data_IF_757552275143
#
_entry.id   IF_757552275143
#
_cell.length_a   1.000
_cell.length_b   1.000
_cell.length_c   1.000
_cell.angle_alpha   90.00
_cell.angle_beta   90.00
_cell.angle_gamma   90.00
#
_symmetry.space_group_name_H-M   'P 1'
#
loop_
_entity.id
_entity.type
_entity.pdbx_description
1 polymer ?
#
# COMPACT_ATOMS: atom_id res chain seq x y z
N UNK A 1 61.06 3.13 -15.69
CA UNK A 1 61.67 2.63 -17.12
C UNK A 1 60.71 1.00 -16.68
N UNK A 2 59.88 0.43 -17.36
CA UNK A 2 59.65 -0.62 -17.57
C UNK A 2 59.12 -1.73 -17.08
N UNK A 3 58.11 -2.12 -17.28
CA UNK A 3 57.51 -3.22 -17.10
C UNK A 3 58.03 -4.57 -16.46
N UNK A 4 57.33 -6.22 -16.28
CA UNK A 4 57.12 -6.93 -17.30
C UNK A 4 55.34 -7.61 -16.25
N UNK A 5 54.30 -8.30 -17.02
CA UNK A 5 53.42 -9.23 -17.62
C UNK A 5 52.86 -10.23 -16.40
N UNK A 6 52.18 -10.80 -17.04
CA UNK A 6 51.36 -11.48 -17.70
C UNK A 6 50.04 -12.04 -17.08
N UNK A 7 48.96 -12.20 -18.14
CA UNK A 7 48.18 -13.03 -18.61
C UNK A 7 47.15 -13.77 -18.25
N UNK A 8 45.94 -14.92 -18.19
CA UNK A 8 45.05 -15.21 -19.44
C UNK A 8 43.75 -15.21 -19.22
N UNK A 9 42.85 -15.05 -20.20
CA UNK A 9 41.79 -15.59 -21.04
C UNK A 9 40.36 -16.11 -19.72
N UNK A 10 39.85 -16.10 -20.15
CA UNK A 10 38.70 -16.35 -21.49
C UNK A 10 37.14 -16.31 -21.39
N UNK A 11 36.33 -16.33 -22.76
CA UNK A 11 35.60 -15.55 -23.47
C UNK A 11 34.44 -16.45 -23.19
N UNK A 12 32.93 -16.36 -23.05
CA UNK A 12 32.29 -16.45 -24.26
C UNK A 12 30.62 -16.05 -23.65
N UNK A 13 30.24 -15.18 -25.17
CA UNK A 13 28.77 -14.91 -25.46
C UNK A 13 28.21 -16.18 -26.46
N UNK A 14 27.58 -16.46 -26.62
CA UNK A 14 26.22 -16.30 -28.22
C UNK A 14 25.21 -16.04 -28.01
N UNK A 15 25.05 -14.76 -28.90
CA UNK A 15 23.43 -14.24 -29.14
C UNK A 15 23.14 -15.47 -30.32
N UNK A 16 21.75 -15.93 -30.84
CA UNK A 16 20.90 -15.86 -31.93
C UNK A 16 19.28 -16.42 -31.71
N UNK A 17 18.35 -15.47 -31.65
CA UNK A 17 17.22 -16.39 -31.78
C UNK A 17 16.69 -16.69 -32.71
N UNK A 18 15.31 -16.68 -33.36
CA UNK A 18 13.78 -16.83 -32.38
C UNK A 18 12.89 -17.89 -33.17
N UNK A 19 11.77 -18.71 -32.54
CA UNK A 19 11.10 -19.31 -33.23
C UNK A 19 9.39 -19.10 -32.43
N UNK A 20 8.71 -18.56 -33.04
CA UNK A 20 7.39 -18.60 -32.52
C UNK A 20 6.39 -19.90 -32.43
N UNK A 21 5.90 -20.15 -31.29
CA UNK A 21 4.42 -20.53 -31.17
C UNK A 21 3.24 -20.52 -30.05
N UNK A 22 2.44 -19.61 -30.52
CA UNK A 22 0.89 -19.45 -29.82
C UNK A 22 0.48 -20.59 -29.71
N UNK A 23 0.15 -20.67 -28.08
CA UNK A 23 -1.27 -21.88 -28.05
C UNK A 23 -2.03 -20.54 -26.28
N UNK A 24 -2.82 -20.27 -26.83
CA UNK A 24 -3.61 -19.91 -25.66
C UNK A 24 -3.92 -21.05 -24.79
N UNK A 25 -3.93 -21.08 -23.29
CA UNK A 25 -4.89 -22.12 -22.61
C UNK A 25 -6.42 -21.69 -22.17
N UNK A 26 -7.21 -21.68 -22.47
CA UNK A 26 -8.88 -22.11 -22.36
C UNK A 26 -8.61 -23.15 -21.75
N UNK A 27 -8.99 -22.80 -20.02
CA UNK A 27 -9.67 -23.72 -19.34
C UNK A 27 -10.95 -23.84 -20.13
N UNK A 28 -10.92 -25.39 -20.33
CA UNK A 28 -11.94 -26.11 -20.53
C UNK A 28 -13.18 -26.44 -19.42
N UNK A 29 -14.42 -25.96 -19.12
CA UNK A 29 -15.84 -26.07 -18.65
C UNK A 29 -16.51 -27.69 -19.58
N UNK A 30 -16.57 -28.62 -18.22
CA UNK A 30 -17.65 -29.80 -19.18
C UNK A 30 -18.83 -29.07 -19.29
N UNK A 31 -19.04 -29.66 -20.65
CA UNK A 31 -20.27 -29.69 -20.80
C UNK A 31 -21.63 -30.12 -20.41
N UNK A 32 -23.04 -29.57 -19.88
CA UNK A 32 -23.91 -30.53 -18.91
C UNK A 32 -24.96 -30.45 -20.26
N UNK A 33 -25.15 -31.87 -20.54
CA UNK A 33 -26.44 -32.38 -21.46
C UNK A 33 -27.67 -31.71 -21.49
N UNK A 34 -28.32 -31.73 -22.23
CA UNK A 34 -29.72 -31.10 -22.82
C UNK A 34 -30.49 -32.00 -23.14
N UNK A 35 -31.53 -31.42 -22.38
CA UNK A 35 -33.46 -32.21 -22.47
C UNK A 35 -34.17 -33.18 -21.58
N UNK A 36 -35.05 -32.59 -21.01
CA UNK A 36 -36.32 -32.21 -21.70
C UNK A 36 -37.83 -31.24 -21.24
N UNK A 37 -38.39 -30.88 -21.75
CA UNK A 37 -39.71 -30.84 -22.08
C UNK A 37 -40.52 -30.34 -20.68
N UNK A 38 -41.08 -29.48 -20.30
CA UNK A 38 -42.70 -30.02 -19.48
C UNK A 38 -43.25 -28.11 -19.17
N UNK A 39 -44.33 -28.04 -19.50
CA UNK A 39 -44.91 -26.25 -19.87
C UNK A 39 -45.60 -25.76 -18.43
N UNK A 40 -44.97 -24.66 -17.99
CA UNK A 40 -46.58 -23.89 -18.23
C UNK A 40 -45.81 -22.48 -17.60
N UNK A 41 -46.80 -21.89 -18.10
CA UNK A 41 -46.94 -19.69 -17.92
C UNK A 41 -47.61 -19.71 -16.64
N UNK A 42 -46.93 -19.36 -15.89
CA UNK A 42 -47.50 -18.40 -14.42
C UNK A 42 -46.45 -17.45 -14.46
N UNK A 43 -46.66 -16.44 -14.51
CA UNK A 43 -46.49 -14.83 -14.49
C UNK A 43 -45.80 -14.64 -12.68
N UNK A 44 -44.53 -15.14 -12.52
CA UNK A 44 -44.14 -14.66 -11.40
C UNK A 44 -43.32 -13.28 -10.98
N UNK A 45 -44.15 -11.87 -11.39
CA UNK A 45 -43.37 -10.44 -11.39
C UNK A 45 -42.91 -9.53 -9.85
N UNK A 46 -42.69 -11.25 -9.01
CA UNK A 46 -42.34 -10.28 -7.61
C UNK A 46 -41.13 -10.95 -7.49
N UNK A 47 -40.26 -11.51 -8.24
CA UNK A 47 -38.77 -11.58 -7.80
C UNK A 47 -37.41 -10.42 -8.78
N UNK A 48 -38.45 -9.96 -9.62
CA UNK A 48 -37.55 -8.73 -9.97
C UNK A 48 -37.20 -7.26 -9.48
N UNK A 49 -38.39 -7.13 -8.44
CA UNK A 49 -38.49 -5.73 -7.96
C UNK A 49 -38.01 -6.01 -6.57
N UNK A 50 -37.82 -6.91 -6.11
CA UNK A 50 -36.73 -7.20 -4.97
C UNK A 50 -35.01 -7.63 -4.99
N UNK A 51 -34.75 -8.25 -6.47
CA UNK A 51 -33.37 -8.08 -7.18
C UNK A 51 -33.27 -6.85 -7.39
N UNK A 52 -33.68 -5.64 -7.85
CA UNK A 52 -33.95 -4.63 -8.67
C UNK A 52 -33.15 -3.44 -7.64
N UNK A 53 -34.22 -3.49 -6.10
CA UNK A 53 -34.11 -2.75 -5.04
C UNK A 53 -32.88 -3.11 -4.10
N UNK A 54 -32.61 -4.39 -4.18
CA UNK A 54 -31.64 -4.27 -3.55
C UNK A 54 -30.35 -3.66 -4.11
N UNK A 55 -30.01 -4.39 -5.54
CA UNK A 55 -28.94 -3.82 -6.02
C UNK A 55 -28.54 -2.24 -6.12
N UNK A 56 -29.95 -1.57 -6.75
CA UNK A 56 -30.07 -0.24 -6.30
C UNK A 56 -29.33 0.30 -4.78
N UNK A 57 -29.80 -0.21 -3.66
CA UNK A 57 -29.45 -0.05 -2.24
C UNK A 57 -27.87 -0.25 -2.04
N UNK A 58 -27.87 -1.71 -2.63
CA UNK A 58 -25.95 -1.65 -3.05
C UNK A 58 -25.17 -0.34 -3.51
N UNK A 59 -25.91 0.07 -4.67
CA UNK A 59 -24.79 1.19 -5.52
C UNK A 59 -25.65 2.31 -4.73
N UNK A 60 -26.44 2.56 -3.89
CA UNK A 60 -26.15 4.16 -3.33
C UNK A 60 -25.23 3.42 -2.26
N UNK A 61 -25.47 2.35 -1.17
CA UNK A 61 -23.99 2.25 -0.57
C UNK A 61 -22.71 1.97 -0.80
N UNK A 62 -22.43 1.85 -2.24
CA UNK A 62 -21.17 1.99 -2.36
C UNK A 62 -20.95 3.40 -2.55
N UNK A 63 -21.65 4.01 -3.65
CA UNK A 63 -21.04 5.72 -3.72
C UNK A 63 -21.26 6.63 -2.69
N UNK A 64 -22.05 6.15 -1.53
CA UNK A 64 -22.01 6.47 -0.37
C UNK A 64 -20.61 6.54 0.63
N UNK A 65 -19.86 5.18 0.26
CA UNK A 65 -18.53 4.97 0.96
C UNK A 65 -17.38 5.55 -0.02
N UNK A 66 -17.47 5.60 -1.31
CA UNK A 66 -16.97 6.14 -1.91
C UNK A 66 -16.77 8.21 -1.75
N UNK A 67 -17.80 8.11 -1.61
CA UNK A 67 -18.19 10.19 -1.39
C UNK A 67 -17.25 10.40 0.50
N UNK A 68 -17.28 9.30 1.02
CA UNK A 68 -17.05 9.60 2.51
C UNK A 68 -15.11 9.19 2.48
N UNK A 69 -14.70 8.47 1.82
CA UNK A 69 -13.27 8.20 1.08
C UNK A 69 -13.16 9.67 0.62
N UNK A 70 -13.41 9.92 -0.40
CA UNK A 70 -12.82 11.13 -0.89
C UNK A 70 -13.37 12.69 0.21
N UNK A 71 -13.96 12.55 1.18
CA UNK A 71 -13.99 13.37 1.72
C UNK A 71 -12.86 13.67 2.66
N UNK A 72 -12.73 11.96 3.65
CA UNK A 72 -11.63 12.19 4.54
C UNK A 72 -10.21 11.92 4.24
N UNK A 73 -9.91 11.88 2.53
CA UNK A 73 -8.67 11.93 1.87
C UNK A 73 -8.48 13.37 1.51
N UNK A 74 -9.31 14.43 1.39
CA UNK A 74 -9.11 15.69 1.41
C UNK A 74 -9.12 16.67 3.21
N UNK A 75 -10.03 15.99 3.50
CA UNK A 75 -9.51 16.80 4.76
C UNK A 75 -8.54 16.29 5.62
N UNK A 76 -7.48 15.22 5.06
CA UNK A 76 -6.65 14.61 5.81
C UNK A 76 -5.08 15.30 5.03
N UNK A 77 -5.47 16.11 3.81
CA UNK A 77 -4.49 16.30 2.94
C UNK A 77 -4.69 18.11 3.26
N UNK A 78 -5.49 18.27 3.73
CA UNK A 78 -5.81 20.04 4.28
C UNK A 78 -5.30 20.27 6.07
N UNK A 79 -5.45 18.77 7.04
CA UNK A 79 -5.74 19.17 8.12
C UNK A 79 -4.78 18.52 9.15
N UNK A 80 -4.39 16.79 8.26
CA UNK A 80 -3.33 16.10 9.04
C UNK A 80 -2.14 16.64 9.11
N UNK A 81 -1.09 16.88 9.99
CA UNK A 81 -0.20 17.08 10.08
C UNK A 81 1.32 16.57 9.50
N UNK A 82 1.19 15.26 9.34
CA UNK A 82 2.21 14.63 8.13
C UNK A 82 1.55 13.88 6.95
N UNK A 83 0.12 14.48 6.72
CA UNK A 83 0.33 13.92 5.68
C UNK A 83 0.08 15.43 4.31
N UNK A 84 -0.10 16.59 5.20
CA UNK A 84 0.49 17.68 4.68
C UNK A 84 2.20 17.84 4.39
N UNK A 85 2.66 17.13 5.57
CA UNK A 85 4.22 17.42 5.38
C UNK A 85 4.61 16.36 4.34
N UNK A 86 4.35 15.30 4.45
CA UNK A 86 4.94 14.37 3.02
C UNK A 86 4.63 14.86 1.94
N UNK A 87 3.02 15.43 1.36
CA UNK A 87 2.38 15.70 0.18
C UNK A 87 3.80 16.83 -0.17
N UNK A 88 3.91 17.89 1.10
CA UNK A 88 5.17 18.57 0.23
C UNK A 88 6.78 18.37 -0.29
N UNK A 89 7.13 17.09 0.78
CA UNK A 89 8.34 16.53 0.46
C UNK A 89 8.22 16.00 -0.66
N UNK A 90 6.90 14.89 -1.12
CA UNK A 90 7.09 14.27 -2.40
C UNK A 90 7.25 15.60 -3.39
N UNK A 91 6.39 16.70 -3.33
CA UNK A 91 6.13 17.75 -4.34
C UNK A 91 7.81 18.16 -4.84
N UNK A 92 8.55 18.30 -3.63
CA UNK A 92 10.18 19.15 -3.37
C UNK A 92 11.12 17.66 -4.10
N UNK A 93 10.45 16.52 -3.97
CA UNK A 93 11.39 15.92 -5.05
C UNK A 93 11.07 16.15 -6.10
N UNK A 94 10.01 16.69 -6.93
CA UNK A 94 10.13 17.02 -8.29
C UNK A 94 8.81 16.14 -8.87
N UNK A 95 7.73 15.72 -8.05
CA UNK A 95 7.08 15.04 -8.27
C UNK A 95 5.47 15.97 -8.27
N UNK A 96 4.50 15.63 -9.34
CA UNK A 96 3.17 16.74 -9.40
C UNK A 96 2.40 15.97 -8.64
N UNK A 97 2.30 15.71 -7.44
CA UNK A 97 1.83 14.35 -6.72
C UNK A 97 0.33 15.38 -6.05
N UNK A 98 -1.07 15.02 -6.81
CA UNK A 98 -1.86 16.05 -6.18
C UNK A 98 -3.09 15.42 -5.72
N UNK A 99 -4.02 15.44 -4.55
CA UNK A 99 -5.13 14.71 -3.56
C UNK A 99 -6.17 14.80 -5.44
N UNK A 100 -6.74 14.13 -5.22
CA UNK A 100 -7.86 14.06 -6.61
C UNK A 100 -7.17 13.70 -7.97
N UNK A 101 -5.62 13.38 -7.82
CA UNK A 101 -5.34 12.95 -9.42
C UNK A 101 -4.40 11.51 -8.70
N UNK A 102 -3.79 11.88 -7.74
CA UNK A 102 -2.54 10.54 -7.64
C UNK A 102 -3.11 9.73 -6.33
N UNK A 103 -4.37 10.38 -5.95
CA UNK A 103 -5.11 9.49 -4.51
C UNK A 103 -6.46 9.10 -4.82
N UNK A 104 -6.48 7.83 -5.62
CA UNK A 104 -7.82 7.03 -5.63
C UNK A 104 -8.47 6.27 -4.32
N UNK A 105 -10.04 6.56 -4.34
CA UNK A 105 -10.53 5.77 -3.29
C UNK A 105 -11.65 4.64 -3.96
N UNK A 106 -10.63 3.19 -3.68
CA UNK A 106 -11.57 2.27 -4.08
C UNK A 106 -11.60 0.98 -3.58
N UNK A 107 -13.00 0.30 -4.04
CA UNK A 107 -13.54 -1.09 -3.36
C UNK A 107 -12.42 -1.75 -3.25
N UNK A 108 -11.27 -2.45 -2.46
CA UNK A 108 -10.57 -3.39 -2.81
C UNK A 108 -11.46 -5.12 -2.20
N UNK A 109 -11.01 -5.79 -2.54
CA UNK A 109 -11.30 -7.19 -2.33
C UNK A 109 -11.20 -7.25 -0.78
N UNK A 110 -12.04 -8.28 -0.45
CA UNK A 110 -12.39 -8.86 0.89
C UNK A 110 -11.17 -9.84 1.19
N UNK A 111 -10.71 -10.48 0.47
CA UNK A 111 -10.26 -11.87 0.59
C UNK A 111 -8.64 -11.36 0.95
N UNK A 112 -7.82 -10.20 0.62
CA UNK A 112 -6.79 -10.02 1.09
C UNK A 112 -6.78 -8.95 2.25
N UNK A 113 -5.39 -8.92 2.98
CA UNK A 113 -6.05 -8.34 4.10
C UNK A 113 -5.02 -6.80 3.98
N UNK A 114 -5.18 -6.37 2.84
CA UNK A 114 -4.75 -4.76 2.40
C UNK A 114 -5.93 -3.89 2.73
N UNK A 115 -5.34 -2.87 2.78
CA UNK A 115 -6.14 -1.37 3.19
C UNK A 115 -5.99 -0.09 3.00
N UNK A 116 -5.13 -0.07 1.64
CA UNK A 116 -4.53 0.88 0.56
C UNK A 116 -2.97 0.40 -0.06
N UNK A 117 -2.83 1.08 -1.19
CA UNK A 117 -1.24 0.78 -1.64
C UNK A 117 -0.60 1.89 -2.28
N UNK A 118 0.39 1.79 -2.72
CA UNK A 118 1.25 2.65 -3.31
C UNK A 118 1.27 1.76 -5.00
N UNK A 119 1.20 2.46 -6.18
CA UNK A 119 1.45 1.81 -7.72
C UNK A 119 2.36 2.72 -8.02
N UNK A 120 3.89 2.23 -8.10
CA UNK A 120 5.00 2.95 -8.34
C UNK A 120 4.96 3.26 -10.13
N UNK A 121 4.67 2.43 -10.23
CA UNK A 121 3.81 2.59 -12.39
C UNK A 121 2.95 3.63 -12.50
N UNK A 122 2.02 3.89 -11.85
CA UNK A 122 1.13 5.32 -11.97
C UNK A 122 1.06 6.25 -11.25
N UNK A 123 1.71 6.04 -9.79
CA UNK A 123 2.63 6.66 -9.21
C UNK A 123 1.12 7.56 -8.57
N UNK A 124 0.01 6.44 -8.12
CA UNK A 124 -0.75 6.82 -7.60
C UNK A 124 -1.09 6.11 -6.14
N UNK A 125 -1.92 6.46 -4.69
CA UNK A 125 -1.78 5.96 -4.00
C UNK A 125 -3.47 5.88 -3.65
N UNK A 126 -3.56 4.34 -3.59
CA UNK A 126 -4.98 3.97 -3.61
C UNK A 126 -5.51 3.47 -2.19
N UNK A 127 -6.61 4.09 -1.59
CA UNK A 127 -7.19 3.82 -0.23
C UNK A 127 -9.00 2.86 -0.43
N UNK A 128 -8.65 1.86 0.21
CA UNK A 128 -9.05 0.89 -0.07
C UNK A 128 -10.56 1.71 1.03
N UNK A 129 -11.55 2.24 0.28
CA UNK A 129 -12.64 2.85 0.67
C UNK A 129 -13.56 2.06 1.84
N UNK A 130 -13.61 0.45 1.42
CA UNK A 130 -14.03 -0.38 2.42
C UNK A 130 -13.48 -0.99 3.61
N UNK A 131 -12.47 -0.13 3.78
CA UNK A 131 -11.30 -0.47 4.68
C UNK A 131 -11.02 0.72 5.87
N UNK A 132 -11.54 1.88 5.10
CA UNK A 132 -10.85 3.41 6.24
C UNK A 132 -12.28 3.92 6.81
N UNK A 133 -13.34 3.39 7.41
CA UNK A 133 -14.40 3.77 7.56
C UNK A 133 -14.07 5.44 8.61
N UNK A 134 -13.00 5.80 9.52
CA UNK A 134 -13.02 6.76 9.94
C UNK A 134 -11.82 7.97 9.74
N UNK A 135 -11.98 9.23 10.27
CA UNK A 135 -11.03 9.47 9.38
C UNK A 135 -9.67 9.80 10.22
N UNK A 136 -9.78 9.49 11.29
CA UNK A 136 -8.20 8.95 11.88
C UNK A 136 -7.01 7.60 11.22
N UNK A 137 -8.18 6.71 10.78
CA UNK A 137 -7.48 5.36 9.81
C UNK A 137 -7.61 5.87 8.56
N UNK A 138 -8.08 6.55 8.21
CA UNK A 138 -7.89 6.81 6.30
C UNK A 138 -6.64 8.01 6.60
N UNK A 139 -6.00 8.73 7.54
CA UNK A 139 -5.22 9.71 7.78
C UNK A 139 -3.85 8.99 8.01
N UNK A 140 -4.23 8.20 9.00
CA UNK A 140 -2.72 7.08 9.07
C UNK A 140 -2.72 5.87 7.85
N UNK A 141 -3.35 5.73 7.22
CA UNK A 141 -3.71 4.85 5.95
C UNK A 141 -2.47 5.44 4.89
N UNK A 142 -3.41 6.67 4.82
CA UNK A 142 -2.42 7.71 3.78
C UNK A 142 -1.48 8.42 4.08
N UNK A 143 -1.28 8.55 5.10
CA UNK A 143 0.72 9.18 5.82
C UNK A 143 1.57 7.10 5.56
N UNK A 144 0.78 6.34 5.84
CA UNK A 144 1.34 4.84 5.22
C UNK A 144 1.86 4.93 3.91
N UNK A 145 1.02 5.65 2.83
CA UNK A 145 1.18 5.33 1.31
C UNK A 145 1.67 6.17 1.02
N UNK A 146 1.64 7.41 1.81
CA UNK A 146 2.76 8.69 1.35
C UNK A 146 4.44 8.62 1.56
N UNK A 147 4.53 7.72 2.50
CA UNK A 147 5.73 7.28 3.03
C UNK A 147 6.62 6.50 1.90
N UNK A 148 5.45 5.22 1.31
CA UNK A 148 6.13 4.68 0.21
C UNK A 148 6.26 5.18 -1.41
N UNK A 149 5.31 6.44 -1.34
CA UNK A 149 5.38 7.46 -2.28
C UNK A 149 6.81 8.39 -2.10
N UNK A 150 6.36 8.87 -1.33
CA UNK A 150 8.47 9.48 -0.93
C UNK A 150 9.58 8.54 -1.37
N UNK A 151 9.79 6.70 -0.57
CA UNK A 151 10.49 6.23 -0.35
C UNK A 151 10.43 6.35 -1.82
N UNK A 152 9.86 6.02 -3.03
CA UNK A 152 9.89 5.89 -4.59
C UNK A 152 10.54 7.18 -5.10
N UNK A 153 10.00 8.59 -4.91
CA UNK A 153 10.72 9.88 -5.75
C UNK A 153 12.31 10.02 -4.79
N UNK A 154 12.49 9.71 -3.34
CA UNK A 154 13.82 9.91 -2.83
C UNK A 154 14.35 9.01 -3.21
N UNK A 155 14.75 7.85 -3.25
CA UNK A 155 15.58 6.08 -3.05
C UNK A 155 15.39 6.01 -4.31
N UNK A 156 14.75 6.49 -5.40
CA UNK A 156 14.11 5.73 -6.35
C UNK A 156 14.24 4.04 -6.74
N UNK A 157 13.65 3.64 -5.31
CA UNK A 157 13.57 2.31 -5.37
C UNK A 157 12.58 1.05 -6.38
N UNK A 158 13.86 0.21 -6.59
CA UNK A 158 13.79 -1.29 -7.11
C UNK A 158 12.29 -1.81 -6.13
N UNK A 159 11.32 -1.51 -6.62
CA UNK A 159 10.10 -2.22 -6.19
C UNK A 159 10.06 -3.88 -6.38
N UNK A 160 10.92 -4.28 -7.29
CA UNK A 160 11.49 -5.68 -7.66
C UNK A 160 12.28 -6.25 -6.13
N UNK A 161 13.33 -5.32 -5.80
CA UNK A 161 14.33 -5.41 -4.69
C UNK A 161 13.31 -5.97 -3.81
N UNK A 162 13.40 -6.97 -3.20
CA UNK A 162 12.52 -7.72 -1.91
C UNK A 162 12.96 -6.78 -0.18
N UNK A 163 14.18 -6.21 -0.54
CA UNK A 163 14.98 -5.53 0.30
C UNK A 163 14.74 -4.04 0.52
N UNK A 164 14.32 -3.47 -0.30
CA UNK A 164 13.90 -2.40 -0.83
C UNK A 164 12.72 -2.02 -0.39
N UNK A 165 11.50 -3.03 -1.11
CA UNK A 165 10.27 -3.29 -0.49
C UNK A 165 10.11 -3.28 0.80
N UNK A 166 10.73 -4.39 1.95
CA UNK A 166 11.10 -4.66 3.23
C UNK A 166 11.43 -3.30 3.55
N UNK A 167 12.51 -2.56 3.14
CA UNK A 167 13.04 -1.09 3.76
C UNK A 167 11.73 -0.34 3.76
N UNK A 168 10.99 -0.21 2.74
CA UNK A 168 9.83 1.25 2.83
C UNK A 168 9.18 0.67 3.39
N UNK A 169 8.59 -0.41 3.65
CA UNK A 169 7.28 -1.40 4.48
C UNK A 169 7.80 -0.81 6.32
N UNK A 170 8.87 -0.88 6.40
CA UNK A 170 9.58 -0.89 7.99
C UNK A 170 9.37 0.93 8.17
N UNK A 171 9.96 1.61 7.16
CA UNK A 171 9.71 2.90 7.39
C UNK A 171 8.17 3.17 7.24
N UNK A 172 7.35 2.81 6.80
CA UNK A 172 6.07 2.93 6.60
C UNK A 172 5.46 2.70 7.89
N UNK A 173 5.54 1.59 8.19
CA UNK A 173 5.04 0.65 9.78
C UNK A 173 5.69 1.52 10.87
N UNK A 174 6.93 2.67 10.89
CA UNK A 174 7.26 3.45 11.80
C UNK A 174 7.04 4.70 11.92
N UNK A 175 7.01 5.53 10.62
CA UNK A 175 6.56 6.53 10.46
C UNK A 175 5.28 7.40 10.32
N UNK A 176 4.27 5.97 10.30
CA UNK A 176 2.95 6.17 9.33
C UNK A 176 1.68 6.73 10.91
N UNK A 177 2.41 6.02 12.17
CA UNK A 177 1.53 6.11 13.06
C UNK A 177 0.75 4.80 13.58
N UNK A 178 0.79 3.67 12.57
CA UNK A 178 -0.05 2.43 12.83
C UNK A 178 0.43 1.35 14.03
N UNK A 179 1.59 1.55 14.52
CA UNK A 179 1.89 0.89 15.47
C UNK A 179 1.54 1.90 16.85
N UNK A 180 0.58 2.98 16.83
CA UNK A 180 0.03 3.72 18.16
C UNK A 180 -1.27 4.04 17.85
N UNK A 181 -1.80 3.43 16.81
CA UNK A 181 -3.12 2.95 16.48
C UNK A 181 -3.46 1.75 17.03
N UNK A 182 -2.51 0.83 16.70
CA UNK A 182 -2.61 -0.39 16.99
C UNK A 182 -2.68 -0.78 18.75
N UNK A 183 -1.58 -0.05 18.84
CA UNK A 183 -1.46 -0.10 20.74
C UNK A 183 -2.96 0.81 21.26
N UNK A 184 -3.17 1.54 21.07
CA UNK A 184 -4.50 2.42 22.09
C UNK A 184 -5.57 1.15 21.30
N UNK A 185 -6.11 0.23 19.92
CA UNK A 185 -6.88 -0.93 20.15
C UNK A 185 -6.65 -1.83 21.30
N UNK A 186 -5.45 -2.77 21.27
CA UNK A 186 -4.82 -3.51 22.33
C UNK A 186 -4.62 -2.98 23.91
N UNK A 187 -4.16 -1.66 23.89
CA UNK A 187 -4.24 -1.02 25.58
C UNK A 187 -5.33 -1.32 25.62
N UNK A 188 -6.24 -0.83 25.22
CA UNK A 188 -7.95 -0.77 25.66
C UNK A 188 -8.79 -2.00 26.45
N UNK A 189 -8.01 -3.29 26.17
CA UNK A 189 -8.37 -4.15 26.56
C UNK A 189 -7.29 -5.09 27.45
N UNK A 190 -5.95 -4.32 27.62
CA UNK A 190 -5.27 -5.03 28.28
C UNK A 190 -4.30 -4.42 29.17
N UNK A 191 -4.56 -3.62 30.62
CA UNK A 191 -4.45 -3.17 31.57
C UNK A 191 -2.88 -4.08 31.65
N UNK A 192 -2.51 -3.44 31.40
CA UNK A 192 -0.15 -3.74 32.08
C UNK A 192 0.71 -3.80 30.73
N UNK A 193 0.51 -4.36 29.52
CA UNK A 193 1.59 -4.47 28.91
C UNK A 193 2.27 -3.66 28.04
N UNK A 194 3.40 -3.16 28.38
CA UNK A 194 4.23 -2.15 27.76
C UNK A 194 4.51 -2.42 26.80
N UNK A 195 3.88 -1.33 26.01
CA UNK A 195 4.06 -1.00 24.18
C UNK A 195 5.50 -1.22 23.67
N UNK A 196 5.57 -1.85 22.99
CA UNK A 196 6.93 -2.67 21.88
C UNK A 196 6.77 -1.77 20.46
N UNK A 197 7.44 -0.71 20.47
CA UNK A 197 7.20 -0.59 18.75
C UNK A 197 8.13 -0.94 17.97
N UNK A 198 9.32 -1.56 18.05
CA UNK A 198 9.69 -2.07 17.71
C UNK A 198 9.33 -3.86 17.19
N UNK A 199 8.75 -4.33 17.81
CA UNK A 199 8.19 -5.79 17.88
C UNK A 199 6.96 -5.55 16.92
N UNK A 200 6.20 -4.02 16.98
CA UNK A 200 4.85 -3.78 16.39
C UNK A 200 5.05 -3.16 14.87
N UNK A 201 6.11 -2.98 15.17
CA UNK A 201 6.67 -2.60 13.32
C UNK A 201 7.74 -3.60 12.33
N UNK A 202 8.18 -4.09 13.22
CA UNK A 202 8.51 -5.65 12.71
C UNK A 202 7.59 -6.60 12.31
N UNK A 203 6.24 -6.98 13.05
CA UNK A 203 5.60 -7.72 12.59
C UNK A 203 4.58 -7.13 11.65
N UNK A 204 4.14 -5.58 11.43
CA UNK A 204 3.74 -5.39 10.64
C UNK A 204 4.42 -4.90 9.23
N UNK A 205 5.87 -4.74 9.01
CA UNK A 205 6.68 -5.07 7.84
C UNK A 205 6.41 -6.38 7.47
N UNK A 206 6.60 -7.59 7.97
CA UNK A 206 6.63 -8.97 7.47
C UNK A 206 4.90 -9.47 7.14
N UNK A 207 3.74 -8.27 7.58
CA UNK A 207 2.61 -8.81 7.20
C UNK A 207 2.50 -8.44 6.09
N UNK A 208 2.57 -6.38 5.52
CA UNK A 208 2.61 -6.13 3.96
C UNK A 208 3.44 -7.04 3.24
N UNK A 209 4.83 -7.44 3.64
CA UNK A 209 5.54 -8.21 2.70
C UNK A 209 4.98 -9.55 2.01
N UNK A 210 4.37 -10.13 3.36
CA UNK A 210 3.52 -11.49 2.57
C UNK A 210 2.18 -11.27 2.00
N UNK A 211 1.66 -10.08 2.19
CA UNK A 211 0.77 -9.77 1.86
C UNK A 211 1.00 -8.83 0.33
N UNK A 212 1.79 -8.47 -0.31
CA UNK A 212 1.78 -8.79 -1.35
C UNK A 212 2.76 -9.37 -2.41
N UNK A 213 3.52 -10.33 -1.49
CA UNK A 213 4.67 -10.40 -2.52
C UNK A 213 4.05 -12.86 -2.20
N UNK A 214 4.65 -13.23 -2.58
CA UNK A 214 4.32 -14.85 -2.39
C UNK A 214 5.94 -15.48 -1.82
N UNK A 215 5.82 -15.12 -0.45
CA UNK A 215 6.81 -15.37 0.48
C UNK A 215 6.42 -15.85 1.77
N UNK A 216 7.50 -17.15 2.05
CA UNK A 216 7.09 -17.64 3.74
C UNK A 216 7.09 -16.71 4.78
N UNK A 217 6.50 -17.19 5.82
CA UNK A 217 6.54 -15.89 6.84
C UNK A 217 8.33 -16.24 7.36
N UNK A 218 8.84 -16.71 6.88
CA UNK A 218 10.38 -17.07 7.60
C UNK A 218 11.21 -16.34 6.47
N UNK A 219 10.81 -16.30 5.09
CA UNK A 219 11.91 -15.39 4.48
C UNK A 219 11.75 -13.96 4.57
N UNK A 220 10.03 -13.69 4.85
CA UNK A 220 9.66 -12.37 4.92
C UNK A 220 10.88 -11.92 6.22
N UNK A 221 10.55 -12.64 7.17
CA UNK A 221 11.24 -12.35 8.72
C UNK A 221 12.81 -12.05 8.21
N UNK A 222 13.59 -12.58 7.97
CA UNK A 222 14.98 -12.76 7.56
C UNK A 222 15.03 -11.75 6.47
N UNK A 223 13.85 -11.31 5.58
CA UNK A 223 14.64 -10.13 4.99
C UNK A 223 14.51 -8.65 5.43
N UNK A 224 13.25 -8.36 6.61
CA UNK A 224 13.13 -7.41 6.90
C UNK A 224 14.54 -7.04 8.46
N UNK A 225 14.77 -8.14 8.88
CA UNK A 225 15.91 -8.27 9.42
C UNK A 225 17.20 -8.18 8.91
N UNK A 226 17.23 -8.69 7.86
CA UNK A 226 18.83 -8.13 7.01
C UNK A 226 18.53 -6.52 6.73
N UNK A 227 17.44 -5.31 6.84
CA UNK A 227 17.54 -4.18 6.41
C UNK A 227 17.19 -3.13 7.88
N UNK A 228 16.99 -4.14 8.70
CA UNK A 228 16.29 -3.59 9.93
C UNK A 228 17.36 -2.37 10.49
N UNK A 229 18.51 -2.53 11.03
CA UNK A 229 19.23 -1.34 11.58
C UNK A 229 19.38 -0.15 10.36
N UNK A 230 19.40 -0.41 9.37
CA UNK A 230 19.33 0.79 8.21
C UNK A 230 18.26 1.66 8.88
N UNK A 231 17.04 0.59 7.75
CA UNK A 231 15.88 1.47 7.53
C UNK A 231 14.45 1.51 8.72
N UNK A 232 14.91 0.90 10.17
CA UNK A 232 14.19 1.54 11.25
C UNK A 232 14.56 2.76 11.90
N UNK A 233 16.16 3.14 11.64
CA UNK A 233 16.76 4.65 11.78
C UNK A 233 16.35 5.25 11.21
N UNK A 234 16.10 5.30 9.46
CA UNK A 234 15.50 6.48 8.60
C UNK A 234 14.78 7.14 9.06
N UNK A 235 14.61 8.01 9.41
CA UNK A 235 13.07 8.85 10.01
C UNK A 235 12.84 9.91 8.66
N UNK A 236 13.29 10.06 7.34
CA UNK A 236 13.44 11.05 6.70
C UNK A 236 11.84 10.66 5.88
N UNK A 237 11.04 11.89 5.38
CA UNK A 237 11.80 13.47 5.86
C UNK A 237 11.83 14.07 7.19
N UNK A 238 10.52 13.14 7.90
CA UNK A 238 11.12 13.74 9.48
C UNK A 238 11.94 13.56 10.12
N UNK A 239 12.68 14.02 11.06
CA UNK A 239 13.48 14.43 11.93
C UNK A 239 13.67 12.89 13.58
N UNK A 240 12.43 12.66 13.04
CA UNK A 240 12.04 11.22 14.33
C UNK A 240 10.73 11.01 14.12
N UNK A 241 10.84 9.79 14.31
CA UNK A 241 9.08 8.93 14.75
C UNK A 241 8.07 10.01 15.11
N UNK A 242 7.05 10.56 14.49
CA UNK A 242 6.16 11.55 14.23
C UNK A 242 5.23 11.22 15.89
N UNK A 243 5.48 11.58 16.43
CA UNK A 243 4.15 11.55 17.48
C UNK A 243 3.11 12.60 18.00
N UNK A 244 3.59 13.95 17.97
CA UNK A 244 2.55 15.11 17.88
C UNK A 244 2.94 15.95 16.94
N UNK A 245 2.25 16.85 16.34
CA UNK A 245 2.34 17.94 14.93
C UNK A 245 3.30 18.83 15.43
N UNK A 246 3.59 18.99 16.52
CA UNK A 246 4.81 19.98 16.80
C UNK A 246 6.29 19.40 16.58
N UNK A 247 6.45 18.12 16.69
CA UNK A 247 7.41 17.05 16.36
C UNK A 247 7.88 17.32 15.05
N UNK A 248 7.25 17.96 13.76
CA UNK A 248 7.30 18.19 12.49
C UNK A 248 8.38 19.72 12.32
N UNK A 249 8.21 20.29 13.62
CA UNK A 249 8.77 21.93 13.32
C UNK A 249 10.21 21.78 13.24
N UNK A 250 11.00 20.94 13.75
CA UNK A 250 12.17 20.74 13.32
C UNK A 250 13.24 19.88 12.43
N UNK A 251 11.74 19.43 11.09
CA UNK A 251 12.63 18.97 10.47
C UNK A 251 13.01 19.19 8.97
N UNK A 252 14.12 19.09 8.36
CA UNK A 252 15.21 19.65 7.42
C UNK A 252 13.89 20.43 6.79
N UNK A 253 12.57 20.72 6.38
CA UNK A 253 11.42 20.92 5.80
C UNK A 253 10.50 22.03 6.74
N UNK A 254 11.22 22.28 8.13
CA UNK A 254 10.09 23.47 9.00
C UNK A 254 10.22 24.68 8.53
N UNK A 255 11.50 24.98 7.67
CA UNK A 255 11.22 26.86 6.93
C UNK A 255 10.06 26.65 6.02
N UNK A 256 9.78 25.63 5.74
CA UNK A 256 8.14 25.67 4.73
C UNK A 256 7.32 24.99 5.29
N UNK A 257 7.21 24.67 6.62
CA UNK A 257 5.69 23.85 7.03
C UNK A 257 5.26 25.14 7.99
N UNK A 258 4.44 25.87 7.13
CA UNK A 258 3.08 26.79 7.83
C UNK A 258 2.77 26.22 8.63
N UNK A 259 2.45 26.47 10.17
CA UNK A 259 1.18 25.26 10.78
C UNK A 259 0.02 25.78 11.21
N UNK A 260 -0.15 26.81 10.05
CA UNK A 260 -1.78 27.68 10.10
C UNK A 260 -2.75 26.92 9.18
#
# INVERSE_FOLDING_TARGET
MAAPMEETSSNSTPSLSPENSDAGHQTTFPAVPSGSRGTDDQKDNSTNASVDTKEKERGIYASYQHNACLRRVNFASQHHPNVKFLLQAINKLGSDFVIGKQVCCERCSTENNVSGGFDPIRNEVIVCENRSPTQRLTSMLLTHELIHAYDHHKAKVDWTDLKAVACSEIRAANLSGDCSFLSEKFYRWNIGAKYNNKACVKRLAVSSIIATRDLSREEADKTVDGVWETCFHDYAPFTDIPHKAADLKFSRFSKYYDPR
#
